data_IF_993120066411
#
_entry.id   IF_993120066411
#
_cell.length_a   1.000
_cell.length_b   1.000
_cell.length_c   1.000
_cell.angle_alpha   90.00
_cell.angle_beta   90.00
_cell.angle_gamma   90.00
#
_symmetry.space_group_name_H-M   'P 1'
#
loop_
_entity.id
_entity.type
_entity.pdbx_description
1 polymer ?
#
# COMPACT_ATOMS: atom_id res chain seq x y z
N UNK A 1 12.83 -16.97 3.54
CA UNK A 1 13.43 -18.30 3.00
C UNK A 1 13.99 -18.86 2.10
N UNK A 2 15.53 -19.35 3.31
CA UNK A 2 16.76 -19.62 3.15
C UNK A 2 17.05 -21.10 3.63
N UNK A 3 16.48 -22.20 3.16
CA UNK A 3 16.23 -23.78 3.33
C UNK A 3 17.41 -24.03 2.92
N UNK A 4 18.29 -24.24 3.75
CA UNK A 4 19.75 -25.04 3.43
C UNK A 4 19.82 -26.46 3.49
N UNK A 5 20.80 -26.61 1.78
CA UNK A 5 20.30 -27.80 1.12
C UNK A 5 20.76 -28.83 2.20
N UNK A 6 20.11 -29.53 2.56
CA UNK A 6 20.31 -31.01 3.34
C UNK A 6 20.69 -31.98 2.71
N UNK A 7 21.83 -32.20 2.89
CA UNK A 7 23.05 -33.71 2.51
C UNK A 7 22.38 -34.98 3.38
N UNK A 8 21.52 -35.43 3.20
CA UNK A 8 21.23 -36.70 3.87
C UNK A 8 22.26 -38.17 3.50
N UNK A 9 22.91 -38.26 4.59
CA UNK A 9 23.90 -39.74 4.54
C UNK A 9 23.20 -41.19 4.19
N UNK A 10 22.58 -41.55 3.12
CA UNK A 10 22.32 -43.15 3.33
C UNK A 10 23.47 -44.31 3.31
N UNK A 11 23.88 -44.16 4.47
CA UNK A 11 24.80 -45.50 5.11
C UNK A 11 24.28 -46.61 4.45
N UNK A 12 25.34 -47.07 3.11
CA UNK A 12 24.88 -48.55 2.45
C UNK A 12 25.13 -49.34 3.59
N UNK A 13 24.39 -50.26 3.52
CA UNK A 13 24.85 -51.41 4.61
C UNK A 13 25.53 -52.06 3.82
N UNK A 14 26.92 -52.72 3.49
CA UNK A 14 27.37 -53.85 3.38
C UNK A 14 27.19 -55.22 4.37
N UNK A 15 26.80 -56.10 3.61
CA UNK A 15 26.44 -57.54 3.89
C UNK A 15 26.99 -58.64 2.82
N UNK A 16 27.96 -59.71 3.26
CA UNK A 16 28.36 -60.70 2.48
C UNK A 16 27.52 -61.18 1.80
N UNK A 17 28.02 -61.82 0.14
CA UNK A 17 26.94 -62.80 -0.65
C UNK A 17 26.96 -63.77 0.28
N UNK A 18 25.64 -63.81 -0.45
CA UNK A 18 25.34 -65.73 -0.44
C UNK A 18 24.29 -65.76 -1.69
N UNK A 19 24.30 -66.90 -2.24
CA UNK A 19 23.22 -67.43 -3.45
C UNK A 19 21.92 -67.57 -3.22
N UNK A 20 21.02 -66.78 -3.50
CA UNK A 20 19.61 -67.40 -3.00
C UNK A 20 18.44 -66.20 -4.07
N UNK A 21 17.82 -66.91 -5.39
CA UNK A 21 16.79 -66.34 -5.82
C UNK A 21 15.42 -65.90 -4.93
N UNK A 22 15.47 -65.37 -4.33
CA UNK A 22 13.99 -65.14 -4.02
C UNK A 22 13.21 -63.54 -4.10
N UNK A 23 12.40 -63.42 -5.34
CA UNK A 23 12.15 -62.07 -5.67
C UNK A 23 11.71 -61.49 -4.45
N UNK A 24 12.28 -60.82 -3.75
CA UNK A 24 11.24 -60.09 -2.81
C UNK A 24 11.22 -58.58 -2.83
N UNK A 25 9.93 -58.04 -3.09
CA UNK A 25 9.59 -56.76 -3.18
C UNK A 25 9.85 -56.25 -2.08
N UNK A 26 11.20 -55.67 -1.66
CA UNK A 26 11.70 -54.66 -1.09
C UNK A 26 11.57 -53.96 -2.04
N UNK A 27 10.39 -52.70 -1.80
CA UNK A 27 10.31 -51.41 -2.74
C UNK A 27 10.61 -50.19 -2.03
N UNK A 28 12.37 -50.86 -2.13
CA UNK A 28 13.16 -49.25 -1.60
C UNK A 28 12.58 -48.07 -2.74
N UNK A 29 11.72 -47.03 -1.67
CA UNK A 29 11.36 -46.11 -2.62
C UNK A 29 12.58 -45.11 -3.47
N UNK A 30 13.08 -45.50 -4.50
CA UNK A 30 13.50 -45.31 -5.22
C UNK A 30 13.35 -43.27 -5.23
N UNK A 31 14.26 -42.87 -5.32
CA UNK A 31 13.87 -40.86 -5.41
C UNK A 31 14.36 -41.08 -7.06
N UNK A 32 12.97 -40.56 -7.28
CA UNK A 32 12.57 -40.03 -8.76
C UNK A 32 13.75 -38.66 -8.81
N UNK A 33 14.55 -37.94 -10.16
CA UNK A 33 15.13 -37.08 -10.21
C UNK A 33 14.21 -36.08 -10.79
N UNK A 34 14.01 -34.96 -10.00
CA UNK A 34 12.54 -33.85 -11.12
C UNK A 34 13.07 -33.75 -11.96
N UNK A 35 14.38 -33.33 -12.62
CA UNK A 35 15.05 -32.77 -13.30
C UNK A 35 15.25 -33.53 -14.69
N UNK A 36 15.63 -34.88 -14.71
CA UNK A 36 15.31 -36.02 -15.60
C UNK A 36 14.52 -37.33 -15.70
N UNK A 37 13.91 -37.19 -14.45
CA UNK A 37 12.32 -38.26 -14.65
C UNK A 37 13.17 -39.38 -14.48
N UNK A 38 14.13 -39.73 -14.22
CA UNK A 38 15.29 -41.23 -13.82
C UNK A 38 15.82 -41.56 -12.27
N UNK A 39 15.03 -43.02 -12.08
CA UNK A 39 15.37 -43.45 -10.61
C UNK A 39 17.33 -42.61 -9.94
N UNK A 40 17.35 -42.26 -9.09
CA UNK A 40 18.39 -41.62 -8.31
C UNK A 40 19.12 -43.11 -7.73
N UNK A 41 19.86 -43.57 -8.31
CA UNK A 41 20.78 -44.81 -8.04
C UNK A 41 22.41 -44.31 -7.54
N UNK A 42 22.60 -42.73 -7.37
CA UNK A 42 23.68 -42.20 -6.59
C UNK A 42 23.73 -42.46 -5.42
N UNK A 43 25.02 -42.36 -5.25
CA UNK A 43 25.80 -42.84 -3.65
C UNK A 43 24.87 -41.47 -2.95
N UNK A 44 25.10 -40.24 -3.20
CA UNK A 44 24.37 -39.34 -2.79
C UNK A 44 23.05 -38.59 -3.86
N UNK A 45 22.01 -38.03 -3.12
CA UNK A 45 21.25 -36.87 -3.73
C UNK A 45 21.08 -35.98 -3.06
N UNK A 46 20.58 -34.78 -4.15
CA UNK A 46 20.15 -33.50 -3.39
C UNK A 46 18.84 -33.38 -3.37
N UNK A 47 18.23 -32.98 -1.96
CA UNK A 47 17.04 -32.46 -1.97
C UNK A 47 16.79 -31.02 -2.05
N UNK A 48 16.36 -30.66 -2.76
CA UNK A 48 15.41 -29.37 -2.71
C UNK A 48 14.21 -29.08 -2.77
N UNK A 49 13.91 -28.46 -1.65
CA UNK A 49 12.63 -28.43 -1.30
C UNK A 49 11.50 -29.84 -1.07
N UNK A 50 10.88 -30.35 -1.58
CA UNK A 50 10.59 -31.35 -1.84
C UNK A 50 10.88 -32.50 -3.13
N UNK A 51 12.09 -32.08 -3.43
CA UNK A 51 11.76 -33.18 -4.59
C UNK A 51 13.47 -33.37 -4.23
N UNK A 52 13.63 -34.50 -5.01
CA UNK A 52 15.16 -35.32 -5.36
C UNK A 52 15.58 -34.69 -6.50
N UNK A 53 17.68 -34.53 -6.48
CA UNK A 53 17.58 -34.77 -7.84
C UNK A 53 18.81 -35.41 -8.02
N UNK A 54 19.86 -35.97 -8.78
CA UNK A 54 20.91 -36.03 -9.44
C UNK A 54 22.17 -34.84 -8.71
N UNK A 55 22.68 -34.67 -8.57
CA UNK A 55 24.66 -33.52 -8.61
C UNK A 55 24.77 -32.89 -10.03
N UNK A 56 24.52 -33.47 -10.86
CA UNK A 56 24.76 -33.27 -12.00
C UNK A 56 23.46 -32.71 -12.88
N UNK A 57 22.11 -33.07 -11.95
CA UNK A 57 20.97 -32.42 -12.67
C UNK A 57 20.51 -30.90 -12.06
N UNK A 58 21.53 -30.99 -10.77
CA UNK A 58 20.90 -29.83 -9.95
C UNK A 58 21.34 -28.20 -10.54
N UNK A 59 21.57 -28.37 -11.52
CA UNK A 59 21.76 -26.88 -12.58
C UNK A 59 20.79 -25.70 -12.59
N UNK A 60 21.52 -24.82 -12.85
CA UNK A 60 20.28 -23.33 -13.21
C UNK A 60 19.69 -23.67 -14.36
N UNK A 61 18.50 -23.22 -14.61
CA UNK A 61 17.51 -23.24 -15.75
C UNK A 61 17.83 -22.58 -16.66
N UNK A 62 18.59 -21.00 -16.96
CA UNK A 62 18.79 -20.87 -17.73
C UNK A 62 20.25 -20.93 -18.10
N UNK A 63 21.19 -20.20 -16.78
CA UNK A 63 22.76 -20.57 -17.25
C UNK A 63 23.49 -22.07 -17.72
N UNK A 64 22.74 -22.99 -16.48
CA UNK A 64 22.64 -24.23 -17.17
C UNK A 64 24.29 -24.62 -15.86
N UNK A 65 24.30 -23.31 -14.98
CA UNK A 65 25.55 -23.53 -14.22
C UNK A 65 25.11 -24.78 -12.84
N UNK A 66 26.25 -25.32 -12.14
CA UNK A 66 26.02 -26.30 -11.07
C UNK A 66 25.43 -25.28 -10.25
N UNK A 67 24.55 -26.06 -9.26
CA UNK A 67 23.84 -25.13 -7.93
C UNK A 67 24.52 -26.20 -6.78
N UNK A 68 25.85 -25.53 -6.55
CA UNK A 68 26.14 -26.18 -5.39
C UNK A 68 26.13 -25.58 -3.99
N UNK A 69 26.08 -24.14 -3.75
CA UNK A 69 25.97 -23.55 -2.16
C UNK A 69 24.81 -23.20 -2.21
N UNK A 70 23.98 -22.82 -3.35
CA UNK A 70 22.43 -21.99 -3.31
C UNK A 70 21.77 -22.34 -4.21
N UNK A 71 20.23 -22.38 -4.02
CA UNK A 71 19.55 -22.38 -5.03
C UNK A 71 18.45 -21.65 -4.91
N UNK A 72 17.55 -21.41 -5.86
CA UNK A 72 16.46 -20.34 -6.26
C UNK A 72 15.33 -21.34 -6.59
N UNK A 73 14.23 -21.84 -5.99
CA UNK A 73 13.43 -22.41 -6.38
C UNK A 73 12.00 -21.79 -6.73
N UNK A 74 11.34 -21.75 -8.17
CA UNK A 74 10.38 -21.31 -8.29
C UNK A 74 9.65 -21.78 -9.86
N UNK A 75 8.63 -22.01 -9.90
CA UNK A 75 7.70 -22.70 -10.82
C UNK A 75 8.18 -23.90 -11.35
N UNK A 76 8.81 -25.05 -10.40
CA UNK A 76 9.42 -25.60 -10.61
C UNK A 76 10.66 -26.33 -11.02
N UNK A 77 11.07 -25.03 -11.30
CA UNK A 77 12.47 -24.50 -11.79
C UNK A 77 13.48 -24.32 -10.94
N UNK A 78 14.68 -24.70 -10.91
CA UNK A 78 15.98 -24.06 -10.13
C UNK A 78 16.41 -22.76 -10.94
N UNK A 79 17.37 -21.83 -9.94
CA UNK A 79 17.92 -20.76 -10.67
C UNK A 79 19.06 -20.53 -10.09
N UNK A 80 20.05 -19.61 -10.40
CA UNK A 80 21.09 -19.23 -9.73
C UNK A 80 20.70 -17.64 -9.08
N UNK A 81 21.38 -16.85 -7.96
CA UNK A 81 21.39 -16.01 -7.71
C UNK A 81 21.26 -15.04 -8.21
N UNK A 82 22.20 -14.49 -9.78
CA UNK A 82 22.30 -13.91 -10.44
C UNK A 82 20.45 -13.96 -11.81
N UNK A 83 20.31 -14.82 -12.00
CA UNK A 83 19.60 -15.18 -13.03
C UNK A 83 17.89 -15.06 -12.49
N UNK A 84 17.78 -15.65 -11.23
CA UNK A 84 16.76 -15.74 -10.45
C UNK A 84 16.31 -13.60 -10.27
N UNK A 85 17.55 -12.94 -9.65
CA UNK A 85 16.92 -11.36 -9.46
C UNK A 85 16.93 -11.02 -10.66
N UNK A 86 17.38 -11.55 -11.72
CA UNK A 86 17.62 -10.78 -13.27
C UNK A 86 15.85 -10.71 -13.94
N UNK A 87 15.49 -12.61 -13.90
CA UNK A 87 14.39 -12.90 -13.91
C UNK A 87 12.85 -12.14 -13.20
N UNK A 88 13.64 -12.29 -11.69
CA UNK A 88 12.05 -12.07 -10.87
C UNK A 88 12.37 -10.80 -10.12
N UNK A 89 13.07 -9.85 -10.47
CA UNK A 89 13.10 -9.04 -9.76
C UNK A 89 11.94 -7.91 -9.12
N UNK A 90 12.04 -7.61 -8.51
CA UNK A 90 10.99 -6.06 -8.37
C UNK A 90 10.94 -5.27 -8.87
N UNK A 91 10.04 -4.94 -9.60
CA UNK A 91 10.64 -3.40 -10.39
C UNK A 91 9.88 -2.08 -10.04
N UNK A 92 10.34 -1.04 -10.15
CA UNK A 92 10.16 0.13 -9.28
C UNK A 92 8.64 0.89 -10.11
N UNK A 93 7.08 1.20 -10.11
CA UNK A 93 6.30 1.71 -11.12
C UNK A 93 6.48 2.49 -11.21
N UNK A 94 7.84 3.39 -10.57
CA UNK A 94 7.57 4.98 -11.20
C UNK A 94 8.69 5.36 -12.11
N UNK A 95 10.02 4.38 -11.91
CA UNK A 95 10.74 3.93 -13.21
C UNK A 95 11.05 2.93 -14.07
N UNK A 96 10.41 2.01 -13.93
CA UNK A 96 10.30 0.42 -14.56
C UNK A 96 11.43 -0.31 -13.71
N UNK A 97 12.59 0.35 -13.44
CA UNK A 97 14.14 -0.42 -13.30
C UNK A 97 13.94 -1.27 -11.96
N UNK A 98 14.72 -2.43 -11.84
CA UNK A 98 15.08 -3.09 -11.16
C UNK A 98 15.55 -2.25 -9.78
N UNK A 99 14.66 -2.99 -8.54
CA UNK A 99 15.14 -2.65 -7.19
C UNK A 99 16.06 -3.54 -6.49
N UNK A 100 17.13 -2.97 -6.46
CA UNK A 100 18.00 -3.92 -5.20
C UNK A 100 17.93 -4.55 -3.90
N UNK A 101 17.76 -5.79 -3.80
CA UNK A 101 17.32 -6.51 -2.38
C UNK A 101 17.27 -5.51 -0.95
N UNK A 102 18.36 -4.90 -1.25
CA UNK A 102 19.06 -3.90 -0.15
C UNK A 102 18.55 -2.63 -0.26
N UNK A 103 17.94 -2.37 -1.18
CA UNK A 103 17.46 -0.93 -1.32
C UNK A 103 15.93 -0.51 -0.67
N UNK A 104 16.43 0.58 0.32
CA UNK A 104 14.89 1.17 0.67
C UNK A 104 13.71 1.38 -0.80
N UNK A 105 12.37 0.86 0.42
CA UNK A 105 11.43 1.25 -1.20
C UNK A 105 10.30 1.89 0.00
N UNK A 106 9.44 2.56 -0.71
CA UNK A 106 8.28 2.94 -0.59
C UNK A 106 6.70 2.06 -1.68
N UNK A 107 6.14 1.68 -0.55
CA UNK A 107 5.10 1.00 -0.84
C UNK A 107 3.74 1.45 -1.12
N UNK A 108 3.05 1.36 -2.16
CA UNK A 108 1.71 1.90 -2.07
C UNK A 108 1.17 0.50 -2.98
N UNK A 109 -0.13 0.45 -1.87
CA UNK A 109 -1.04 -0.81 -2.45
C UNK A 109 -0.10 -1.89 -2.58
N UNK A 110 -0.04 -2.16 -4.43
CA UNK A 110 0.30 -3.37 -4.65
C UNK A 110 1.43 -2.70 -5.68
N UNK A 111 2.48 -1.24 -5.41
CA UNK A 111 3.04 -1.21 -6.43
C UNK A 111 3.97 -0.56 -5.14
N UNK A 112 5.47 -0.78 -5.74
CA UNK A 112 6.65 -0.37 -5.11
C UNK A 112 7.70 0.60 -5.88
N UNK A 113 8.14 1.45 -5.00
CA UNK A 113 8.61 2.83 -5.65
C UNK A 113 9.65 3.06 -4.97
N UNK A 114 11.15 3.50 -5.81
CA UNK A 114 12.50 3.44 -4.92
C UNK A 114 12.22 4.64 -3.98
N UNK A 115 12.70 5.19 -2.78
CA UNK A 115 12.67 6.33 -2.45
C UNK A 115 13.02 7.99 -3.12
N UNK A 116 13.24 7.77 -4.19
CA UNK A 116 13.57 8.82 -5.28
C UNK A 116 12.52 8.75 -6.42
N UNK A 117 11.65 7.80 -6.39
CA UNK A 117 10.69 7.84 -7.23
C UNK A 117 8.86 7.90 -6.95
N UNK A 118 9.65 7.91 -5.41
CA UNK A 118 8.21 8.11 -5.02
C UNK A 118 7.76 9.70 -4.52
N UNK A 119 7.04 10.30 -6.05
CA UNK A 119 6.86 11.40 -6.08
C UNK A 119 5.99 11.63 -7.06
N UNK A 120 5.33 12.94 -6.54
CA UNK A 120 4.14 13.80 -7.03
C UNK A 120 4.21 13.86 -8.78
N UNK A 121 3.43 13.53 -9.89
CA UNK A 121 3.45 13.30 -11.09
C UNK A 121 3.26 14.86 -11.55
N UNK A 122 2.64 15.94 -10.86
CA UNK A 122 2.39 16.83 -11.02
C UNK A 122 3.33 18.14 -10.57
N UNK A 123 3.60 18.29 -9.41
CA UNK A 123 4.98 18.65 -8.82
C UNK A 123 6.51 18.14 -8.57
N UNK A 124 6.52 17.35 -8.76
CA UNK A 124 7.87 16.34 -8.38
C UNK A 124 8.36 16.45 -7.23
N UNK A 125 7.24 16.76 -6.41
CA UNK A 125 7.38 16.67 -4.38
C UNK A 125 8.02 15.23 -4.41
N UNK A 126 8.99 14.90 -3.53
CA UNK A 126 9.14 13.77 -2.45
C UNK A 126 8.23 13.55 -1.77
N UNK A 127 7.40 12.64 -1.77
CA UNK A 127 6.14 11.87 -1.13
C UNK A 127 7.37 10.93 0.60
N UNK A 128 7.11 12.06 1.54
CA UNK A 128 7.95 11.18 2.54
C UNK A 128 6.77 10.29 3.70
N UNK A 129 7.58 9.54 4.82
CA UNK A 129 6.55 9.34 5.91
C UNK A 129 5.74 9.86 6.70
N UNK A 130 4.30 10.06 6.04
CA UNK A 130 3.51 11.26 7.47
C UNK A 130 2.92 11.93 6.31
N UNK A 131 3.38 12.22 4.63
CA UNK A 131 2.69 12.99 3.51
C UNK A 131 1.53 12.06 2.88
N UNK A 132 0.76 12.84 3.16
CA UNK A 132 -0.78 12.74 2.65
C UNK A 132 -0.80 12.45 0.69
N UNK A 133 -1.27 11.11 0.43
CA UNK A 133 -1.08 11.32 -0.98
C UNK A 133 -2.22 10.80 -1.14
N UNK A 134 -2.42 10.23 -2.73
CA UNK A 134 -3.57 9.71 -3.72
C UNK A 134 -2.49 8.57 -4.61
N UNK A 135 -3.19 7.85 -4.75
CA UNK A 135 -2.80 7.09 -6.30
C UNK A 135 -3.89 6.87 -7.10
N UNK A 136 -3.87 7.28 -8.10
CA UNK A 136 -5.07 7.24 -9.04
C UNK A 136 -4.29 6.37 -10.05
N UNK A 137 -4.43 5.95 -10.76
CA UNK A 137 -4.17 4.91 -12.30
C UNK A 137 -2.93 4.54 -12.14
N UNK A 138 -2.41 4.21 -10.60
CA UNK A 138 -0.86 3.99 -10.88
C UNK A 138 -0.02 5.44 -10.37
N UNK A 139 -0.18 6.38 -10.97
CA UNK A 139 0.13 8.41 -10.44
C UNK A 139 -0.12 8.26 -9.15
N UNK A 140 1.10 8.89 -8.92
CA UNK A 140 1.25 9.62 -7.40
C UNK A 140 0.88 11.24 -7.19
N UNK A 141 -0.47 11.21 -6.70
CA UNK A 141 -0.41 12.66 -6.12
C UNK A 141 -0.56 13.55 -5.28
N UNK A 142 0.33 14.75 -4.69
CA UNK A 142 -0.03 14.86 -3.85
C UNK A 142 -1.45 15.61 -3.25
N UNK A 143 -1.58 15.79 -1.55
CA UNK A 143 -2.84 16.30 -1.54
C UNK A 143 -2.86 17.47 -1.66
N UNK A 144 -1.90 18.53 -1.71
CA UNK A 144 -2.43 19.55 -2.54
C UNK A 144 -2.64 19.84 -4.04
N UNK A 145 -2.66 18.88 -5.05
CA UNK A 145 -2.64 19.01 -6.11
C UNK A 145 -3.82 18.38 -6.50
N UNK A 146 -4.16 17.26 -5.74
CA UNK A 146 -5.42 16.24 -5.88
C UNK A 146 -6.37 16.98 -5.41
N UNK A 147 -6.46 18.25 -4.26
CA UNK A 147 -7.54 19.00 -4.35
C UNK A 147 -7.76 19.57 -5.21
N UNK A 148 -6.27 20.32 -5.41
CA UNK A 148 -6.88 21.54 -7.15
C UNK A 148 -7.34 21.04 -7.90
N UNK A 149 -7.01 19.61 -8.61
CA UNK A 149 -7.61 18.72 -9.50
C UNK A 149 -8.81 19.14 -9.03
N UNK A 150 -9.55 18.38 -7.89
CA UNK A 150 -10.90 18.36 -7.60
C UNK A 150 -12.11 19.28 -7.49
N UNK A 151 -10.94 20.43 -7.20
CA UNK A 151 -11.91 21.72 -7.24
C UNK A 151 -11.88 22.22 -8.41
N UNK A 152 -11.04 22.17 -9.98
CA UNK A 152 -11.20 22.50 -11.39
C UNK A 152 -12.25 21.41 -11.22
N UNK A 153 -12.36 20.25 -11.27
CA UNK A 153 -13.29 19.30 -11.89
C UNK A 153 -14.91 19.64 -11.31
N UNK A 154 -14.35 20.06 -10.17
CA UNK A 154 -16.18 20.69 -9.34
C UNK A 154 -16.62 21.75 -10.33
N UNK A 155 -16.08 22.34 -10.50
CA UNK A 155 -16.44 23.79 -11.35
C UNK A 155 -17.11 23.59 -13.20
N UNK A 156 -16.75 22.26 -13.32
CA UNK A 156 -17.52 22.11 -15.06
C UNK A 156 -18.87 21.48 -14.36
N UNK A 157 -19.46 21.47 -13.78
CA UNK A 157 -21.08 20.91 -13.91
C UNK A 157 -21.90 22.31 -15.09
N UNK A 158 -21.94 21.82 -16.14
CA UNK A 158 -23.07 22.87 -16.97
C UNK A 158 -24.25 23.02 -15.95
N UNK A 159 -24.40 23.93 -15.63
CA UNK A 159 -25.49 24.97 -15.45
C UNK A 159 -26.41 25.02 -16.64
N UNK A 160 -27.17 24.33 -16.83
CA UNK A 160 -28.60 23.94 -17.88
C UNK A 160 -29.18 24.69 -16.71
N UNK A 161 -30.25 26.12 -16.87
CA UNK A 161 -31.31 26.04 -16.71
C UNK A 161 -31.47 27.91 -16.32
N UNK A 162 -31.07 29.01 -16.91
CA UNK A 162 -31.90 30.05 -17.73
C UNK A 162 -33.08 30.05 -17.15
N UNK A 163 -33.76 31.26 -16.46
CA UNK A 163 -34.51 31.67 -16.05
C UNK A 163 -34.81 32.95 -14.66
N UNK A 164 -34.58 34.02 -15.62
CA UNK A 164 -34.93 35.32 -15.33
C UNK A 164 -36.13 35.57 -14.11
N UNK A 165 -36.13 36.07 -13.65
CA UNK A 165 -36.81 37.26 -12.34
C UNK A 165 -38.72 37.08 -12.14
N UNK A 166 -38.82 36.80 -10.96
CA UNK A 166 -40.22 37.68 -10.36
C UNK A 166 -39.92 37.87 -9.22
N UNK A 167 -40.03 39.24 -8.53
CA UNK A 167 -41.38 39.99 -8.50
C UNK A 167 -42.19 39.09 -7.47
N UNK A 168 -42.37 40.12 -6.19
CA UNK A 168 -43.52 39.95 -5.15
C UNK A 168 -44.32 38.72 -4.98
N UNK A 169 -44.06 38.18 -3.84
CA UNK A 169 -45.51 38.37 -2.45
C UNK A 169 -45.09 38.34 -1.36
N UNK A 170 -45.24 39.30 -0.74
CA UNK A 170 -46.21 39.54 0.41
C UNK A 170 -46.78 38.58 1.18
N UNK A 171 -46.47 37.75 2.51
CA UNK A 171 -47.73 37.33 3.33
C UNK A 171 -46.96 36.76 4.31
N UNK A 172 -47.63 38.25 5.64
CA UNK A 172 -48.03 37.87 6.95
C UNK A 172 -47.89 36.60 7.41
N UNK A 173 -47.49 35.71 8.30
CA UNK A 173 -48.21 35.81 9.66
C UNK A 173 -46.77 35.34 10.88
N UNK A 174 -47.45 35.71 12.12
CA UNK A 174 -46.33 35.78 13.24
C UNK A 174 -47.27 35.49 14.48
N UNK A 175 -46.78 35.21 15.29
CA UNK A 175 -46.23 33.49 15.87
C UNK A 175 -46.81 32.93 17.08
N UNK A 176 -46.57 32.10 17.79
CA UNK A 176 -46.88 31.01 18.94
C UNK A 176 -45.47 30.54 19.51
N UNK A 177 -45.13 31.15 20.98
CA UNK A 177 -44.56 30.59 21.91
C UNK A 177 -44.03 29.00 22.29
N UNK A 178 -43.13 28.86 22.68
CA UNK A 178 -41.63 29.29 24.10
C UNK A 178 -41.45 28.07 23.90
N UNK A 179 -39.76 27.91 23.90
CA UNK A 179 -39.03 27.74 26.07
C UNK A 179 -37.91 27.41 25.66
N UNK A 180 -37.14 28.25 26.38
CA UNK A 180 -35.61 27.79 26.97
C UNK A 180 -33.94 27.92 26.56
N UNK A 181 -33.82 28.89 27.47
CA UNK A 181 -32.09 29.16 27.49
C UNK A 181 -31.44 28.86 28.90
N UNK A 182 -30.32 29.38 29.66
CA UNK A 182 -29.01 29.80 28.69
C UNK A 182 -27.97 28.68 29.53
N UNK A 183 -26.53 28.68 28.79
CA UNK A 183 -25.56 28.70 29.21
C UNK A 183 -24.63 27.33 29.04
N UNK A 184 -22.89 27.34 29.38
CA UNK A 184 -22.10 28.19 29.79
C UNK A 184 -20.80 27.90 29.27
N UNK A 185 -19.83 28.35 28.89
CA UNK A 185 -18.73 28.20 28.96
C UNK A 185 -17.84 26.40 27.62
N UNK A 186 -16.80 26.33 27.26
CA UNK A 186 -15.23 27.15 27.28
C UNK A 186 -14.68 25.56 28.57
N UNK A 187 -13.46 24.78 28.03
CA UNK A 187 -12.79 24.81 27.04
C UNK A 187 -12.04 23.32 26.52
N UNK A 188 -11.16 23.27 25.44
CA UNK A 188 -10.66 22.24 24.95
C UNK A 188 -10.78 21.46 24.10
N UNK A 189 -10.04 21.42 22.96
CA UNK A 189 -9.58 20.27 21.77
C UNK A 189 -10.36 19.27 20.92
N UNK A 190 -10.90 19.40 19.51
CA UNK A 190 -11.72 18.88 18.72
C UNK A 190 -11.86 19.33 17.21
N UNK A 191 -12.25 18.50 16.10
CA UNK A 191 -12.44 19.20 15.00
C UNK A 191 -13.94 19.34 14.65
N UNK A 192 -14.76 19.10 15.65
CA UNK A 192 -16.00 19.43 15.71
C UNK A 192 -16.84 20.30 16.43
N UNK A 193 -16.31 21.60 16.31
CA UNK A 193 -17.07 22.36 16.97
C UNK A 193 -17.88 23.88 16.27
N UNK A 194 -19.22 24.47 16.14
CA UNK A 194 -19.57 25.44 15.17
C UNK A 194 -19.18 26.56 15.93
N UNK A 195 -18.99 27.65 14.96
CA UNK A 195 -18.10 28.94 15.19
C UNK A 195 -18.99 29.96 15.37
N UNK A 196 -18.81 30.19 17.08
CA UNK A 196 -20.13 31.17 17.31
C UNK A 196 -20.77 31.95 16.42
N UNK A 197 -22.12 32.51 16.32
CA UNK A 197 -22.32 33.58 15.56
C UNK A 197 -21.95 35.15 15.29
N UNK A 198 -21.33 35.36 14.47
CA UNK A 198 -21.06 36.50 15.04
C UNK A 198 -22.24 37.59 15.22
N UNK A 199 -22.18 38.33 15.98
CA UNK A 199 -23.67 39.20 16.21
C UNK A 199 -23.44 40.29 15.53
N UNK A 200 -23.67 40.35 13.88
CA UNK A 200 -24.33 41.01 13.11
C UNK A 200 -25.37 41.94 13.55
N UNK A 201 -25.05 43.55 14.66
CA UNK A 201 -25.76 44.05 14.63
C UNK A 201 -26.85 44.71 13.25
N UNK A 202 -28.01 45.05 13.09
CA UNK A 202 -28.27 45.85 12.32
C UNK A 202 -27.74 47.25 12.05
N UNK A 203 -28.07 47.67 10.41
CA UNK A 203 -27.31 49.37 10.85
C UNK A 203 -27.91 49.89 11.74
N UNK A 204 -29.70 50.04 12.35
CA UNK A 204 -30.29 50.49 12.88
C UNK A 204 -29.79 50.59 14.88
N UNK A 205 -29.38 48.62 15.10
CA UNK A 205 -28.95 48.76 15.70
C UNK A 205 -27.42 49.57 16.34
N UNK A 206 -26.85 49.39 15.33
CA UNK A 206 -25.29 50.28 15.52
C UNK A 206 -26.14 51.41 16.06
N UNK A 207 -26.96 52.80 15.26
CA UNK A 207 -26.93 53.87 15.33
C UNK A 207 -27.37 54.18 17.01
N UNK A 208 -28.50 53.06 17.38
CA UNK A 208 -28.91 53.12 18.69
C UNK A 208 -27.99 53.31 19.91
N UNK A 209 -27.03 52.20 19.87
CA UNK A 209 -25.70 51.99 20.62
C UNK A 209 -24.58 53.53 20.65
N UNK A 210 -24.71 54.28 19.24
CA UNK A 210 -23.82 55.61 19.42
C UNK A 210 -24.41 56.55 19.69
N UNK A 211 -26.03 56.71 19.57
CA UNK A 211 -26.67 57.38 20.45
C UNK A 211 -26.56 57.68 22.24
N UNK A 212 -26.92 56.13 22.44
CA UNK A 212 -27.09 56.01 24.21
C UNK A 212 -25.51 56.21 24.52
N UNK A 213 -24.33 56.13 23.96
CA UNK A 213 -22.60 56.07 24.16
C UNK A 213 -22.85 57.69 24.39
N UNK A 214 -22.76 58.38 23.57
CA UNK A 214 -22.67 59.92 23.51
C UNK A 214 -23.27 60.77 24.55
N UNK A 215 -24.77 60.02 25.07
CA UNK A 215 -25.45 60.35 26.15
C UNK A 215 -25.08 60.47 27.25
N UNK A 216 -24.23 58.93 27.28
CA UNK A 216 -23.88 58.65 28.64
C UNK A 216 -22.14 57.81 28.59
N UNK A 217 -21.27 58.27 28.82
CA UNK A 217 -19.88 57.90 28.21
C UNK A 217 -19.76 56.40 29.46
N UNK A 218 -20.51 56.34 30.27
CA UNK A 218 -20.00 55.82 31.62
C UNK A 218 -21.55 54.95 32.06
N UNK A 219 -21.52 53.21 31.50
CA UNK A 219 -22.48 53.09 31.83
C UNK A 219 -22.07 52.46 33.41
N UNK A 220 -22.96 53.11 34.66
CA UNK A 220 -23.24 53.12 36.16
C UNK A 220 -23.20 51.63 35.87
N UNK A 221 -22.35 50.39 36.45
CA UNK A 221 -21.86 49.15 36.66
C UNK A 221 -22.73 49.19 38.20
N UNK A 222 -24.19 48.63 38.19
CA UNK A 222 -25.00 48.80 39.45
C UNK A 222 -24.86 47.33 39.74
#
# INVERSE_FOLDING_TARGET
MLDGIKIEDRSLRTGPATLGVMLGSDCHQQAMCEGCQRPIADRFLMRVNESSWHEECLQCAVCQQPLTTSCYFRDRKLYCKHDYQQLFATKCSGCLEKIAPTEFVMRALECVYHLNCFCCCVCDRQLRKGDEFVLKDGQLLCKSDYEKEKDLLGSVSPDDSDSEKSEDEELDIKPEKCSGGPGKGDDGKDPRRPKRPRTILTTQQRRAFKASFEVSSKPCRK
#
